data_IF_715019383388
#
_entry.id   IF_715019383388
#
_cell.length_a   1.000
_cell.length_b   1.000
_cell.length_c   1.000
_cell.angle_alpha   90.00
_cell.angle_beta   90.00
_cell.angle_gamma   90.00
#
_symmetry.space_group_name_H-M   'P 1'
#
loop_
_entity.id
_entity.type
_entity.pdbx_description
1 polymer ?
#
# COMPACT_ATOMS: atom_id res chain seq x y z
N UNK A 1 11.63 5.15 -14.06
CA UNK A 1 12.18 3.61 -14.89
C UNK A 1 14.22 4.17 -14.59
N UNK A 2 14.79 5.37 -14.75
CA UNK A 2 16.16 5.33 -14.57
C UNK A 2 16.55 4.81 -12.94
N UNK A 3 15.78 5.69 -11.92
CA UNK A 3 15.90 4.95 -10.43
C UNK A 3 15.94 3.57 -10.59
N UNK A 4 15.44 2.60 -10.77
CA UNK A 4 15.17 1.05 -11.06
C UNK A 4 16.15 0.50 -11.42
N UNK A 5 17.20 1.05 -12.60
CA UNK A 5 18.44 0.97 -13.55
C UNK A 5 19.53 1.79 -12.44
N UNK A 6 19.65 2.20 -11.86
CA UNK A 6 20.43 3.13 -10.84
C UNK A 6 20.53 1.88 -9.56
N UNK A 7 19.46 1.74 -9.12
CA UNK A 7 19.37 0.62 -7.65
C UNK A 7 19.96 -0.29 -8.29
N UNK A 8 21.36 -0.80 -6.90
CA UNK A 8 22.01 -1.89 -7.42
C UNK A 8 21.14 -3.13 -6.11
N UNK A 9 21.14 -3.96 -7.10
CA UNK A 9 19.98 -5.41 -6.73
C UNK A 9 20.45 -5.83 -5.58
N UNK A 10 21.99 -6.48 -5.73
CA UNK A 10 22.60 -6.99 -4.44
C UNK A 10 22.34 -5.92 -3.00
N UNK A 11 22.72 -4.75 -3.06
CA UNK A 11 22.16 -4.15 -1.68
C UNK A 11 20.85 -3.94 -1.41
N UNK A 12 19.68 -4.10 -2.67
CA UNK A 12 18.41 -4.35 -2.08
C UNK A 12 18.02 -6.11 -1.68
N UNK A 13 18.59 -6.67 -1.89
CA UNK A 13 18.35 -8.06 -1.52
C UNK A 13 18.94 -8.14 -0.29
N UNK A 14 20.05 -7.21 0.17
CA UNK A 14 20.81 -7.33 1.66
C UNK A 14 19.57 -6.61 2.65
N UNK A 15 18.73 -5.84 2.46
CA UNK A 15 18.02 -5.00 3.27
C UNK A 15 16.43 -6.14 2.95
N UNK A 16 16.60 -6.79 2.35
CA UNK A 16 15.20 -7.85 1.37
C UNK A 16 14.42 -7.79 2.24
N UNK A 17 14.78 -8.65 3.76
CA UNK A 17 14.18 -9.14 4.98
C UNK A 17 13.34 -7.82 5.93
N UNK A 18 13.98 -6.95 6.09
CA UNK A 18 13.43 -5.35 6.33
C UNK A 18 12.27 -4.57 5.74
N UNK A 19 12.57 -4.64 4.29
CA UNK A 19 11.59 -4.25 3.44
C UNK A 19 10.49 -5.59 3.60
N UNK A 20 10.60 -6.43 3.19
CA UNK A 20 9.72 -7.63 3.11
C UNK A 20 8.53 -7.32 4.54
N UNK A 21 8.89 -7.20 6.01
CA UNK A 21 7.92 -7.17 6.84
C UNK A 21 7.20 -5.60 6.31
N UNK A 22 8.12 -4.55 6.18
CA UNK A 22 7.48 -3.04 6.13
C UNK A 22 6.47 -3.42 4.82
N UNK A 23 6.84 -4.47 3.97
CA UNK A 23 5.69 -4.52 2.67
C UNK A 23 4.38 -5.06 3.30
N UNK A 24 4.48 -6.33 4.30
CA UNK A 24 3.63 -6.85 4.37
C UNK A 24 3.00 -5.90 5.69
N UNK A 25 3.45 -5.45 6.56
CA UNK A 25 2.96 -4.67 7.24
C UNK A 25 2.15 -3.59 6.65
N UNK A 26 2.78 -2.50 6.12
CA UNK A 26 1.92 -1.56 4.86
C UNK A 26 0.82 -2.36 3.96
N UNK A 27 0.89 -3.50 3.75
CA UNK A 27 -0.64 -3.52 3.13
C UNK A 27 -1.84 -4.33 4.09
N UNK A 28 -1.02 -5.05 5.02
CA UNK A 28 -2.42 -5.82 6.13
C UNK A 28 -2.81 -4.90 6.95
N UNK A 29 -2.06 -4.11 7.23
CA UNK A 29 -3.07 -2.92 8.10
C UNK A 29 -3.71 -2.12 7.49
N UNK A 30 -3.32 -1.33 6.57
CA UNK A 30 -4.38 -0.55 5.72
C UNK A 30 -5.58 -1.69 5.25
N UNK A 31 -5.41 -2.69 4.72
CA UNK A 31 -6.65 -3.39 4.35
C UNK A 31 -7.48 -4.03 5.12
N UNK A 32 -6.79 -4.36 6.66
CA UNK A 32 -7.81 -4.63 7.64
C UNK A 32 -8.37 -3.84 8.58
N UNK A 33 -7.66 -2.26 8.55
CA UNK A 33 -8.60 -1.21 8.83
C UNK A 33 -9.68 -1.00 7.84
N UNK A 34 -9.46 -0.72 6.61
CA UNK A 34 -10.61 -0.58 5.50
C UNK A 34 -11.72 -1.63 5.76
N UNK A 35 -10.89 -2.35 5.84
CA UNK A 35 -12.44 -4.08 5.74
C UNK A 35 -12.97 -4.17 7.28
N UNK A 36 -12.60 -3.55 8.45
CA UNK A 36 -13.18 -3.60 9.51
C UNK A 36 -14.18 -2.32 9.47
N UNK A 37 -13.29 -1.13 9.19
CA UNK A 37 -14.13 -0.22 8.84
C UNK A 37 -15.76 -0.14 8.02
N UNK A 38 -15.52 -0.67 7.22
CA UNK A 38 -16.78 -1.30 6.58
C UNK A 38 -17.34 -1.90 6.96
N UNK A 39 -17.02 -2.82 7.51
CA UNK A 39 -17.84 -4.47 8.20
C UNK A 39 -18.15 -3.74 9.35
N UNK A 40 -17.72 -2.74 10.40
CA UNK A 40 -18.70 -1.95 11.29
C UNK A 40 -19.99 -1.05 10.78
N UNK A 41 -19.49 -0.24 9.64
CA UNK A 41 -20.15 0.75 8.85
C UNK A 41 -21.71 0.20 9.35
N UNK A 42 -22.24 1.09 9.40
CA UNK A 42 -23.90 0.89 9.84
C UNK A 42 -24.40 0.79 8.07
N UNK A 43 -25.43 0.11 7.93
CA UNK A 43 -25.85 -0.46 6.41
C UNK A 43 -26.38 1.00 5.05
N UNK A 44 -26.32 1.75 6.11
CA UNK A 44 -27.05 3.11 5.14
C UNK A 44 -25.56 3.78 4.37
N UNK A 45 -24.71 3.43 4.94
CA UNK A 45 -23.45 3.96 4.94
C UNK A 45 -22.71 3.94 3.15
N UNK A 46 -23.32 2.99 2.40
CA UNK A 46 -23.20 2.57 1.31
C UNK A 46 -24.25 2.10 0.09
N UNK A 47 -24.49 2.93 -0.53
CA UNK A 47 -25.84 2.47 -1.32
C UNK A 47 -24.87 1.54 -2.64
N UNK A 48 -25.29 0.48 -2.65
CA UNK A 48 -25.19 -0.13 -3.46
C UNK A 48 -25.44 -0.76 -4.55
N UNK A 49 -25.50 -1.69 -5.64
CA UNK A 49 -26.15 -2.20 -6.21
C UNK A 49 -26.80 -3.87 -6.02
N UNK A 50 -28.04 -4.44 -5.80
CA UNK A 50 -28.90 -5.56 -5.31
C UNK A 50 -27.53 -6.83 -5.15
N UNK A 51 -26.91 -6.80 -6.60
CA UNK A 51 -26.12 -7.80 -6.74
C UNK A 51 -24.68 -7.34 -6.19
N UNK A 52 -24.09 -6.57 -5.28
CA UNK A 52 -22.86 -6.03 -4.57
C UNK A 52 -23.54 -6.50 -3.23
N UNK A 53 -22.31 -7.46 -2.23
CA UNK A 53 -22.93 -7.69 -0.93
C UNK A 53 -22.02 -6.53 0.09
N UNK A 54 -22.13 -6.08 1.11
CA UNK A 54 -21.73 -5.40 1.62
C UNK A 54 -19.51 -5.93 1.82
N UNK A 55 -20.13 -7.34 1.77
CA UNK A 55 -18.83 -7.44 1.92
C UNK A 55 -17.70 -7.59 0.48
N UNK A 56 -18.15 -7.42 -0.54
CA UNK A 56 -17.21 -7.34 -1.56
C UNK A 56 -16.99 -5.84 -1.51
N UNK A 57 -17.35 -5.02 -0.93
CA UNK A 57 -17.50 -3.44 -0.62
C UNK A 57 -16.31 -3.31 0.36
N UNK A 58 -16.30 -3.82 1.33
CA UNK A 58 -14.98 -3.84 2.81
C UNK A 58 -13.96 -4.28 1.77
N UNK A 59 -13.89 -5.46 1.01
CA UNK A 59 -12.80 -5.96 0.44
C UNK A 59 -12.36 -4.70 -0.28
N UNK A 60 -13.02 -4.83 -1.53
CA UNK A 60 -12.62 -3.02 -1.83
C UNK A 60 -12.28 -2.37 -1.50
N UNK A 61 -12.73 -1.67 -0.92
CA UNK A 61 -12.40 -0.61 0.27
C UNK A 61 -10.78 -1.04 0.76
N UNK A 62 -10.91 -2.12 1.39
CA UNK A 62 -9.55 -2.98 2.06
C UNK A 62 -8.35 -2.63 0.95
N UNK A 63 -8.95 -3.39 -0.19
CA UNK A 63 -7.82 -3.58 -1.40
C UNK A 63 -7.41 -2.04 -1.68
N UNK A 64 -8.22 -0.72 -1.81
CA UNK A 64 -7.87 0.19 -2.45
C UNK A 64 -7.06 0.78 -2.04
N UNK A 65 -7.26 0.95 -0.09
CA UNK A 65 -5.85 1.62 1.05
C UNK A 65 -4.86 0.84 0.83
N UNK A 66 -4.42 -0.04 0.17
CA UNK A 66 -3.25 -0.70 0.27
C UNK A 66 -2.10 -0.08 -0.82
N UNK A 67 -2.76 0.58 -1.84
CA UNK A 67 -2.11 0.89 -3.03
C UNK A 67 -0.96 2.30 -2.72
N UNK A 68 0.40 2.36 -2.49
CA UNK A 68 1.04 2.70 -2.13
C UNK A 68 2.39 3.75 -3.32
N UNK A 69 2.40 4.57 -3.77
CA UNK A 69 2.87 5.56 -4.69
C UNK A 69 4.39 5.39 -4.50
N UNK A 70 5.24 4.57 -4.46
CA UNK A 70 6.83 4.33 -4.25
C UNK A 70 7.51 5.44 -5.48
N UNK A 71 6.55 5.71 -6.42
CA UNK A 71 7.37 6.10 -7.80
C UNK A 71 7.18 7.93 -7.47
N UNK A 72 6.52 8.50 -6.56
CA UNK A 72 6.35 9.78 -6.31
C UNK A 72 7.54 10.03 -5.06
N UNK A 73 7.97 9.25 -3.93
CA UNK A 73 8.28 8.98 -2.67
C UNK A 73 9.70 8.98 -3.61
N UNK A 74 10.23 8.29 -4.46
CA UNK A 74 11.66 7.79 -5.09
C UNK A 74 11.81 9.29 -5.61
N UNK A 75 11.06 10.16 -6.85
CA UNK A 75 11.58 11.07 -6.95
C UNK A 75 11.57 12.47 -5.90
N UNK A 76 11.17 12.19 -4.88
CA UNK A 76 11.20 13.48 -4.09
C UNK A 76 12.59 13.21 -3.39
N UNK A 77 12.79 12.24 -2.97
CA UNK A 77 13.83 11.23 -1.76
C UNK A 77 15.23 11.75 -3.30
N UNK A 78 15.23 11.47 -4.27
CA UNK A 78 16.24 11.79 -5.27
C UNK A 78 16.68 13.48 -5.67
N UNK A 79 15.24 14.03 -5.44
CA UNK A 79 15.22 15.73 -5.59
C UNK A 79 15.95 16.26 -4.37
N UNK A 80 15.41 15.88 -3.66
CA UNK A 80 16.23 16.00 -2.03
C UNK A 80 17.76 15.79 -1.74
N UNK A 81 18.37 15.06 -2.86
CA UNK A 81 19.84 14.43 -2.21
C UNK A 81 19.68 13.56 -1.29
N UNK A 82 18.10 12.50 -1.25
CA UNK A 82 18.43 11.52 -0.03
C UNK A 82 18.42 10.22 -0.25
N UNK A 83 18.14 10.35 -1.80
CA UNK A 83 18.30 8.73 -1.98
C UNK A 83 18.74 7.47 -1.71
N UNK A 84 20.27 7.89 -1.32
CA UNK A 84 21.10 6.84 -0.52
C UNK A 84 21.28 6.98 1.11
N UNK A 85 20.31 7.57 1.53
CA UNK A 85 20.14 7.60 3.51
C UNK A 85 19.81 6.09 3.48
N UNK A 86 19.75 5.57 4.53
CA UNK A 86 18.89 5.00 5.39
C UNK A 86 17.86 5.07 5.75
#
# INVERSE_FOLDING_TARGET
FEIGLETDLKEMFRVGPSASVVAIVGVALPFLLGFLYWWWATPDLGAHPGDVTDTMVAIFVGATLTATSVGITARVLTDLDRIHTP
#
